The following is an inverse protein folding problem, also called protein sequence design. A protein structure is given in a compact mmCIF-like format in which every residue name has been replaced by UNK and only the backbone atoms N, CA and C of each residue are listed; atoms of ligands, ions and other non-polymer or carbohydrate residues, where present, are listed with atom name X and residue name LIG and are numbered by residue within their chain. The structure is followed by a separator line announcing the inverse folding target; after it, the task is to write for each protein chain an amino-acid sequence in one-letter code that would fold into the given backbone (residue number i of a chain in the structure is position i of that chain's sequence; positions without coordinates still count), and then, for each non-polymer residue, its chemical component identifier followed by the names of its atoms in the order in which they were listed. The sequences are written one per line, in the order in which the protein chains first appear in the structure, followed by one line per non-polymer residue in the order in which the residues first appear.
data_IF_353323875179
#
_entry.id   IF_353323875179
#
_cell.length_a   1.000
_cell.length_b   1.000
_cell.length_c   1.000
_cell.angle_alpha   90.00
_cell.angle_beta   90.00
_cell.angle_gamma   90.00
#
_symmetry.space_group_name_H-M   'P 1'
#
loop_
_entity.id
_entity.type
_entity.pdbx_description
1 polymer ?
#
# COMPACT_ATOMS: atom_id res chain seq x y z
N UNK A 1 4.12 -21.04 -2.96
CA UNK A 1 4.77 -20.31 -2.30
C UNK A 1 4.39 -18.98 -2.80
N UNK A 2 3.84 -18.20 -2.53
CA UNK A 2 3.23 -17.09 -3.07
C UNK A 2 4.80 -15.95 -3.11
N UNK A 3 4.69 -15.22 -4.18
CA UNK A 3 5.24 -14.27 -5.00
C UNK A 3 5.77 -12.97 -4.41
N UNK A 4 6.82 -12.90 -3.95
CA UNK A 4 6.87 -11.51 -3.18
C UNK A 4 7.16 -9.92 -4.09
N UNK A 5 6.84 -9.02 -3.64
CA UNK A 5 6.84 -8.03 -4.60
C UNK A 5 8.56 -7.72 -4.64
N UNK A 6 8.61 -6.72 -5.82
CA UNK A 6 10.12 -6.36 -5.68
C UNK A 6 10.65 -5.32 -5.01
N UNK A 7 11.73 -5.64 -4.62
CA UNK A 7 12.30 -4.77 -3.33
C UNK A 7 11.83 -3.12 -3.69
N UNK A 8 11.86 -2.95 -5.13
CA UNK A 8 12.09 -1.11 -5.66
C UNK A 8 10.81 -0.75 -4.81
N UNK A 9 9.46 -1.09 -4.29
CA UNK A 9 8.55 -0.61 -3.73
C UNK A 9 9.02 -0.11 -2.05
N UNK A 10 10.11 -0.85 -1.79
CA UNK A 10 10.61 0.35 -0.38
C UNK A 10 10.66 1.13 -0.47
N UNK A 11 11.49 1.58 -1.87
CA UNK A 11 11.91 2.87 -1.78
C UNK A 11 10.41 3.99 -2.09
N UNK A 12 9.60 3.45 -2.66
CA UNK A 12 8.15 4.48 -2.80
C UNK A 12 7.70 4.36 -1.59
N UNK A 13 7.51 3.27 -0.43
CA UNK A 13 6.84 3.94 1.29
C UNK A 13 8.29 4.45 1.63
N UNK A 14 9.55 4.63 1.54
CA UNK A 14 10.59 5.36 1.98
C UNK A 14 9.96 7.07 1.76
N UNK A 15 10.04 7.13 0.13
CA UNK A 15 9.55 8.23 -0.16
C UNK A 15 8.18 8.92 0.64
N UNK A 16 7.14 8.18 0.91
CA UNK A 16 5.88 8.56 1.33
C UNK A 16 6.23 8.74 2.60
N UNK A 17 6.89 7.78 3.08
CA UNK A 17 7.14 8.44 4.92
C UNK A 17 8.40 9.82 4.75
N UNK A 18 8.95 10.03 4.23
CA UNK A 18 9.68 11.13 4.03
C UNK A 18 8.60 12.55 3.59
N UNK A 19 8.20 12.85 2.82
CA UNK A 19 6.65 12.91 2.49
C UNK A 19 6.39 13.69 3.70
N UNK A 20 5.49 12.33 4.21
CA UNK A 20 4.54 12.74 5.66
C UNK A 20 5.87 13.34 6.79
N UNK A 21 6.67 12.39 6.81
CA UNK A 21 8.09 13.52 8.33
C UNK A 21 7.71 14.91 7.62
N UNK A 22 8.18 15.09 6.32
CA UNK A 22 8.21 17.28 6.46
C UNK A 22 6.46 17.22 6.32
N UNK A 23 5.50 16.83 5.95
CA UNK A 23 4.48 17.60 7.05
C UNK A 23 4.56 17.68 8.03
N UNK A 24 4.40 16.75 8.77
CA UNK A 24 4.19 16.99 10.31
C UNK A 24 5.43 17.67 11.13
N UNK A 25 6.28 17.62 10.09
CA UNK A 25 7.71 18.64 10.73
C UNK A 25 7.10 19.76 10.74
N UNK A 26 6.61 20.38 9.13
CA UNK A 26 5.96 21.74 8.95
C UNK A 26 4.89 21.74 10.15
N UNK A 27 3.70 21.40 10.35
CA UNK A 27 3.10 21.62 11.13
C UNK A 27 3.29 21.67 12.63
N UNK A 28 4.07 20.71 13.24
CA UNK A 28 4.80 20.64 14.36
C UNK A 28 5.69 22.41 14.81
N UNK A 29 5.92 22.78 13.92
CA UNK A 29 6.85 24.16 13.45
C UNK A 29 5.82 25.40 13.77
N UNK A 30 4.76 24.82 12.89
CA UNK A 30 3.86 26.04 13.00
C UNK A 30 3.20 26.50 14.18
N UNK A 31 2.70 25.06 14.93
CA UNK A 31 2.55 25.07 16.33
C UNK A 31 3.36 25.79 17.45
N UNK A 32 4.69 25.16 16.80
CA UNK A 32 5.60 25.84 17.84
C UNK A 32 6.14 27.46 17.55
N UNK A 33 5.63 27.70 16.50
CA UNK A 33 5.56 29.20 16.09
C UNK A 33 4.01 30.27 16.44
N UNK A 34 3.51 29.34 16.59
CA UNK A 34 1.65 30.03 17.28
C UNK A 34 1.49 30.12 18.58
N UNK A 35 2.18 28.90 19.24
CA UNK A 35 2.15 28.91 20.77
C UNK A 35 2.54 30.35 21.58
N UNK A 36 3.87 30.75 21.01
CA UNK A 36 3.92 32.03 22.34
C UNK A 36 3.29 33.07 21.62
N UNK A 37 3.05 33.17 20.33
CA UNK A 37 2.12 34.47 20.20
C UNK A 37 0.78 34.54 20.28
N UNK A 38 0.22 33.42 20.87
CA UNK A 38 -1.49 33.52 21.46
C UNK A 38 -1.43 32.90 23.19
N UNK A 39 0.03 33.17 23.74
CA UNK A 39 -0.52 32.41 25.10
C UNK A 39 -0.86 31.25 25.38
N UNK A 40 -0.37 30.16 24.38
CA UNK A 40 -0.81 29.13 24.74
C UNK A 40 0.38 28.04 25.63
N UNK A 41 0.10 26.85 26.08
CA UNK A 41 0.17 26.33 26.90
C UNK A 41 1.94 25.89 26.14
N UNK A 42 2.96 26.16 26.52
CA UNK A 42 3.96 25.58 26.49
C UNK A 42 4.17 23.84 25.89
N UNK A 43 3.70 23.52 27.01
CA UNK A 43 3.72 21.82 26.74
C UNK A 43 3.33 21.52 25.46
N UNK A 44 2.51 22.07 24.59
CA UNK A 44 1.82 21.96 23.72
C UNK A 44 2.85 21.55 22.73
N UNK A 45 3.52 22.31 22.46
CA UNK A 45 5.42 22.23 21.63
C UNK A 45 5.96 21.11 22.32
N UNK A 46 5.88 20.50 22.79
CA UNK A 46 7.05 19.43 23.38
C UNK A 46 5.89 18.22 23.08
N UNK A 47 4.85 18.08 23.05
CA UNK A 47 3.73 16.85 22.97
C UNK A 47 3.60 16.90 21.24
N UNK A 48 3.81 17.95 20.46
CA UNK A 48 3.94 17.86 19.21
C UNK A 48 4.70 17.66 18.65
N UNK A 49 5.95 17.83 19.57
CA UNK A 49 7.64 17.17 19.09
C UNK A 49 7.58 15.79 19.17
N UNK A 50 7.05 15.40 20.42
CA UNK A 50 7.28 13.93 21.18
C UNK A 50 6.07 12.85 19.61
N UNK A 51 4.72 13.54 19.38
CA UNK A 51 3.97 13.16 18.64
C UNK A 51 4.70 12.91 17.08
N UNK A 52 4.91 13.75 16.40
CA UNK A 52 5.76 13.80 15.23
C UNK A 52 6.95 12.80 14.76
N UNK A 53 8.03 12.29 16.60
CA UNK A 53 8.71 11.36 16.58
C UNK A 53 8.29 10.24 16.34
N UNK A 54 7.63 9.52 17.28
CA UNK A 54 6.96 8.29 17.38
C UNK A 54 6.18 8.22 15.95
N UNK A 55 5.28 8.99 15.95
CA UNK A 55 4.97 8.72 14.51
C UNK A 55 5.75 8.50 12.89
N UNK A 56 6.95 9.46 12.82
CA UNK A 56 7.97 9.10 12.58
C UNK A 56 8.77 7.85 11.93
N UNK A 57 9.07 7.66 13.32
CA UNK A 57 9.45 6.74 14.26
C UNK A 57 9.19 5.14 13.27
N UNK A 58 7.59 4.80 13.85
CA UNK A 58 6.71 3.90 13.30
C UNK A 58 6.29 3.67 12.09
N UNK A 59 6.63 4.64 11.13
CA UNK A 59 6.44 4.48 10.07
C UNK A 59 7.64 4.11 9.14
N UNK A 60 8.87 4.32 9.96
CA UNK A 60 10.41 3.99 9.41
C UNK A 60 10.10 2.41 9.72
N UNK A 61 9.97 2.13 10.60
CA UNK A 61 10.01 0.65 10.79
C UNK A 61 8.87 -0.26 10.20
N UNK A 62 7.70 0.11 10.05
CA UNK A 62 6.79 -0.42 9.44
C UNK A 62 7.06 -1.03 7.87
N UNK A 63 8.22 -0.36 7.33
CA UNK A 63 8.43 -0.09 5.63
C UNK A 63 9.05 -1.59 5.72
N UNK A 64 10.17 -2.29 6.09
CA UNK A 64 11.26 -3.67 5.92
C UNK A 64 9.62 -4.54 6.24
N UNK A 65 8.68 -4.38 7.61
CA UNK A 65 8.16 -5.54 8.00
C UNK A 65 7.12 -5.59 6.90
N UNK A 66 6.06 -4.40 6.67
CA UNK A 66 5.29 -4.67 5.65
C UNK A 66 5.72 -5.55 4.23
N UNK A 67 7.08 -5.07 3.57
CA UNK A 67 7.93 -5.96 2.79
C UNK A 67 7.65 -7.25 2.93
N UNK A 68 8.04 -7.61 4.02
CA UNK A 68 8.28 -8.87 4.20
C UNK A 68 6.84 -10.47 4.38
N UNK A 69 5.67 -9.55 4.90
CA UNK A 69 4.06 -9.91 4.87
C UNK A 69 3.48 -9.66 4.09
N UNK A 70 3.50 -8.86 3.02
CA UNK A 70 2.74 -8.90 1.68
C UNK A 70 2.73 -9.81 0.96
N UNK A 71 2.14 -10.86 0.78
CA UNK A 71 2.33 -11.45 -0.73
C UNK A 71 1.50 -11.94 -1.35
N UNK A 72 1.13 -11.90 -3.09
CA UNK A 72 0.27 -12.89 -3.55
C UNK A 72 0.04 -13.79 -4.10
N UNK A 73 -0.46 -15.07 -4.25
CA UNK A 73 -0.96 -16.14 -4.68
C UNK A 73 -1.77 -16.59 -5.58
N UNK A 74 -1.51 -16.42 -6.82
CA UNK A 74 -2.74 -17.03 -7.92
C UNK A 74 -2.80 -18.43 -8.13
N UNK A 75 -4.06 -18.88 -7.79
CA UNK A 75 -4.61 -20.38 -8.14
C UNK A 75 -5.53 -20.37 -8.73
N UNK A 76 -6.10 -21.71 -9.77
CA UNK A 76 -7.00 -21.71 -10.73
C UNK A 76 -8.59 -21.62 -10.09
N UNK A 77 -8.42 -21.46 -8.58
CA UNK A 77 -10.02 -21.26 -8.10
C UNK A 77 -10.22 -19.97 -7.52
N UNK A 78 -9.01 -19.53 -7.07
CA UNK A 78 -8.88 -18.04 -6.10
C UNK A 78 -7.78 -17.29 -6.40
N UNK A 79 -7.73 -15.93 -5.89
CA UNK A 79 -6.73 -15.21 -6.02
C UNK A 79 -6.41 -14.55 -4.46
N UNK A 80 -5.59 -15.47 -4.20
CA UNK A 80 -5.32 -15.39 -2.52
C UNK A 80 -4.72 -13.85 -2.39
N UNK A 81 -4.61 -13.51 -1.66
CA UNK A 81 -4.22 -12.21 -1.46
C UNK A 81 -3.64 -12.03 0.66
N UNK A 82 -2.57 -12.41 0.83
CA UNK A 82 -2.20 -12.02 2.17
C UNK A 82 -1.58 -11.06 2.35
N UNK A 83 -2.72 -9.78 3.36
CA UNK A 83 -1.62 -8.75 3.57
C UNK A 83 -2.22 -7.99 5.19
N UNK A 84 -0.94 -7.59 5.48
CA UNK A 84 -1.44 -7.21 6.93
C UNK A 84 0.19 -7.21 7.61
N UNK A 85 -0.32 -6.39 9.04
CA UNK A 85 1.35 -6.05 10.07
C UNK A 85 0.72 -6.73 11.16
N UNK A 86 0.13 -6.13 12.40
CA UNK A 86 -0.69 -6.73 13.61
C UNK A 86 -1.60 -7.92 12.72
N UNK A 87 -2.60 -7.97 12.52
CA UNK A 87 -3.69 -8.69 11.56
C UNK A 87 -3.12 -9.14 10.56
N UNK A 88 -2.96 -10.55 10.42
CA UNK A 88 -2.58 -11.44 9.30
C UNK A 88 -4.39 -11.36 8.55
N UNK A 89 -4.31 -10.88 7.44
CA UNK A 89 -5.52 -10.83 6.54
C UNK A 89 -5.20 -11.64 5.07
N UNK A 90 -6.15 -12.48 5.32
CA UNK A 90 -6.06 -13.74 4.46
C UNK A 90 -7.28 -13.17 3.38
N UNK A 91 -7.18 -12.74 1.77
CA UNK A 91 -8.13 -12.42 1.25
C UNK A 91 -8.26 -13.58 0.28
N UNK A 92 -9.30 -14.55 -0.17
CA UNK A 92 -9.35 -15.08 -1.14
C UNK A 92 -10.76 -14.70 -2.31
N UNK A 93 -10.19 -14.39 -3.15
CA UNK A 93 -11.14 -13.94 -4.12
C UNK A 93 -11.88 -15.00 -5.36
N UNK A 94 -12.57 -15.50 -4.72
CA UNK A 94 -12.69 -16.64 -6.09
C UNK A 94 -12.64 -15.96 -7.67
N UNK A 95 -12.57 -16.85 -8.75
CA UNK A 95 -12.14 -16.54 -9.86
C UNK A 95 -13.13 -15.97 -10.49
N UNK A 96 -13.94 -16.77 -10.47
CA UNK A 96 -15.48 -16.78 -11.32
C UNK A 96 -16.54 -15.64 -10.85
N UNK A 97 -15.80 -14.78 -9.68
CA UNK A 97 -16.56 -13.47 -8.89
C UNK A 97 -15.84 -12.02 -9.72
N UNK A 98 -14.73 -12.08 -10.28
CA UNK A 98 -14.05 -11.53 -10.88
C UNK A 98 -14.62 -10.82 -12.01
N UNK A 99 -15.26 -9.45 -11.88
CA UNK A 99 -15.58 -8.26 -13.10
C UNK A 99 -14.71 -7.57 -14.27
N UNK A 100 -13.54 -7.21 -13.18
CA UNK A 100 -13.02 -6.30 -14.48
C UNK A 100 -11.39 -6.36 -13.52
N UNK A 101 -10.47 -6.18 -14.06
CA UNK A 101 -8.91 -6.01 -13.69
C UNK A 101 -8.72 -5.06 -14.45
N UNK A 102 -8.11 -3.76 -13.45
CA UNK A 102 -7.68 -2.61 -13.48
C UNK A 102 -6.12 -2.44 -13.49
N UNK A 103 -5.35 -2.15 -14.53
CA UNK A 103 -3.59 -1.13 -13.88
C UNK A 103 -3.95 -0.12 -13.57
N UNK A 104 -2.94 0.18 -12.75
CA UNK A 104 -2.81 1.69 -12.20
C UNK A 104 -1.45 1.82 -11.71
N UNK A 105 -0.88 2.99 -12.39
CA UNK A 105 0.48 3.94 -11.83
C UNK A 105 0.55 4.97 -11.60
N UNK A 106 0.41 5.36 -10.52
CA UNK A 106 0.21 6.73 -9.99
C UNK A 106 1.82 7.20 -9.95
N UNK A 107 1.57 8.64 -9.78
CA UNK A 107 3.57 9.03 -10.51
C UNK A 107 4.78 8.45 -9.66
N UNK A 108 4.75 8.27 -7.95
CA UNK A 108 5.51 7.51 -7.42
C UNK A 108 5.73 5.77 -7.57
N UNK A 109 4.37 5.48 -8.43
CA UNK A 109 4.77 3.45 -8.94
C UNK A 109 5.72 3.85 -10.66
N UNK A 110 5.11 4.85 -11.45
CA UNK A 110 5.72 5.25 -12.61
C UNK A 110 7.01 5.38 -12.76
N UNK A 111 7.59 6.33 -11.22
CA UNK A 111 8.79 6.60 -11.57
C UNK A 111 9.39 5.42 -11.23
N UNK A 112 9.26 4.29 -10.43
CA UNK A 112 9.41 2.98 -10.11
C UNK A 112 9.57 1.92 -11.06
N UNK A 113 9.07 2.54 -12.20
CA UNK A 113 7.95 1.33 -12.78
C UNK A 113 7.85 -0.02 -12.72
N UNK A 114 6.56 0.74 -11.75
CA UNK A 114 5.62 -0.30 -11.17
C UNK A 114 4.74 0.06 -11.57
N UNK A 115 3.34 -1.06 -11.23
CA UNK A 115 2.24 -0.94 -11.41
C UNK A 115 1.48 -1.33 -10.00
N UNK A 116 0.32 -1.29 -10.19
CA UNK A 116 -0.83 -1.91 -8.84
C UNK A 116 -1.66 -2.07 -10.18
N UNK A 117 -2.22 -3.66 -9.25
CA UNK A 117 -3.35 -4.39 -10.16
C UNK A 117 -4.61 -4.10 -9.43
N UNK A 118 -5.83 -3.68 -9.37
CA UNK A 118 -7.15 -3.29 -8.88
C UNK A 118 -7.94 -4.39 -9.58
N UNK A 119 -8.56 -5.59 -8.96
CA UNK A 119 -9.33 -6.50 -8.94
C UNK A 119 -10.60 -5.78 -8.39
N UNK A 120 -11.94 -6.36 -9.28
CA UNK A 120 -12.69 -5.23 -9.08
C UNK A 120 -13.85 -6.99 -8.80
N UNK A 121 -14.85 -6.68 -8.09
CA UNK A 121 -15.84 -7.87 -7.95
C UNK A 121 -17.46 -7.18 -8.14
N UNK A 122 -18.49 -7.84 -7.90
CA UNK A 122 -19.53 -6.85 -7.91
C UNK A 122 -19.52 -6.04 -6.03
N UNK A 123 -19.03 -6.48 -5.47
CA UNK A 123 -19.62 -5.98 -3.90
C UNK A 123 -17.59 -5.69 -3.34
N UNK A 124 -16.90 -5.89 -4.09
CA UNK A 124 -15.43 -6.05 -3.07
C UNK A 124 -14.65 -5.44 -4.06
N UNK A 125 -13.67 -4.60 -3.88
CA UNK A 125 -12.06 -3.95 -4.86
C UNK A 125 -10.95 -4.52 -3.90
N UNK A 126 -9.98 -5.14 -4.72
CA UNK A 126 -8.52 -5.53 -4.11
C UNK A 126 -7.86 -5.07 -4.83
N UNK A 127 -6.29 -4.21 -4.15
CA UNK A 127 -5.61 -4.12 -5.02
C UNK A 127 -4.58 -4.39 -4.32
N UNK A 128 -3.61 -4.27 -5.53
CA UNK A 128 -1.87 -5.14 -5.17
C UNK A 128 -1.03 -4.44 -5.79
N UNK A 129 -0.34 -3.38 -4.80
CA UNK A 129 0.75 -2.34 -5.43
C UNK A 129 1.87 -2.97 -5.49
N UNK A 130 2.61 -2.20 -6.58
CA UNK A 130 4.11 -2.68 -6.93
C UNK A 130 4.40 -3.80 -7.76
N UNK A 131 3.93 -4.08 -8.93
CA UNK A 131 4.14 -5.44 -9.32
C UNK A 131 4.83 -4.58 -10.81
N UNK A 132 5.65 -5.18 -10.91
CA UNK A 132 6.44 -5.29 -12.38
C UNK A 132 5.39 -4.96 -13.47
N UNK A 133 5.25 -3.94 -14.55
CA UNK A 133 4.56 -4.34 -15.94
C UNK A 133 4.07 -5.47 -16.67
N UNK A 134 5.27 -5.78 -17.30
CA UNK A 134 5.37 -7.46 -17.64
C UNK A 134 4.40 -8.38 -17.24
N UNK A 135 4.71 -8.45 -15.01
CA UNK A 135 3.78 -9.14 -14.34
C UNK A 135 2.53 -8.75 -14.07
N UNK A 136 2.41 -7.57 -13.81
CA UNK A 136 0.84 -6.76 -13.75
C UNK A 136 0.24 -7.12 -15.16
N UNK A 137 0.57 -6.99 -16.43
CA UNK A 137 0.09 -7.24 -18.09
C UNK A 137 0.09 -8.87 -18.11
N UNK A 138 0.73 -10.44 -17.46
CA UNK A 138 0.38 -11.37 -17.44
C UNK A 138 -0.52 -11.61 -16.29
N UNK A 139 -0.47 -11.42 -15.45
CA UNK A 139 -1.59 -11.09 -14.41
C UNK A 139 -3.12 -10.93 -14.83
N UNK A 140 -2.97 -9.73 -14.85
CA UNK A 140 -4.02 -9.35 -15.59
C UNK A 140 -4.66 -10.28 -16.51
N UNK A 141 -4.23 -10.85 -17.44
CA UNK A 141 -4.77 -11.33 -19.12
C UNK A 141 -4.98 -13.13 -18.15
N UNK A 142 -4.26 -13.52 -17.26
CA UNK A 142 -4.63 -14.91 -16.90
C UNK A 142 -5.74 -14.86 -16.10
N UNK A 143 -5.94 -13.56 -15.22
CA UNK A 143 -6.83 -13.60 -14.33
C UNK A 143 -8.18 -13.35 -15.19
N UNK A 144 -8.48 -12.64 -16.24
CA UNK A 144 -9.33 -12.62 -17.38
C UNK A 144 -9.88 -14.06 -18.44
N UNK A 145 -9.20 -14.76 -18.39
CA UNK A 145 -8.73 -16.00 -18.77
C UNK A 145 -9.62 -16.95 -18.21
N UNK A 146 -9.04 -16.74 -16.85
CA UNK A 146 -10.20 -17.93 -16.14
C UNK A 146 -11.25 -17.91 -15.66
N UNK A 147 -11.32 -16.48 -15.20
CA UNK A 147 -11.97 -15.69 -15.18
C UNK A 147 -13.96 -16.15 -16.36
N UNK A 148 -13.37 -15.89 -17.30
CA UNK A 148 -14.14 -16.34 -18.63
C UNK A 148 -14.25 -18.04 -18.40
N UNK A 149 -13.55 -18.83 -18.18
CA UNK A 149 -13.52 -20.29 -18.40
C UNK A 149 -14.46 -20.56 -16.76
N UNK A 150 -14.05 -20.08 -15.90
CA UNK A 150 -14.88 -19.95 -14.99
C UNK A 150 -16.65 -19.56 -15.26
N UNK A 151 -16.82 -18.66 -16.11
CA UNK A 151 -18.34 -18.13 -16.15
C UNK A 151 -19.29 -19.51 -17.55
N UNK A 152 -18.45 -19.80 -18.29
CA UNK A 152 -18.70 -20.83 -19.12
C UNK A 152 -18.70 -22.22 -19.08
N UNK A 153 -18.44 -22.15 -17.50
CA UNK A 153 -19.25 -24.08 -16.89
C UNK A 153 -20.03 -23.53 -15.76
#
# INVERSE_FOLDING_TARGET
MGEALPKRIQWIWLISAVIWLLVLSGITGLIGFLVPRWHWWPWLTIVAIGLTIIISLGMLISIPYRYRFTRYQLSTLALEIQSGFFTRKFEAVPISRIQNVTLTAGPLLQWQHLQAVTIETASTSHTIDGIEPTVADQLRDQLLKLAQEARDE
#
